data_IF_225012007689
#
_entry.id   IF_225012007689
#
_cell.length_a   1.000
_cell.length_b   1.000
_cell.length_c   1.000
_cell.angle_alpha   90.00
_cell.angle_beta   90.00
_cell.angle_gamma   90.00
#
_symmetry.space_group_name_H-M   'P 1'
#
loop_
_entity.id
_entity.type
_entity.pdbx_description
1 polymer ?
#
# COMPACT_ATOMS: atom_id res chain seq x y z
N UNK A 1 94.83 -16.63 -38.17
CA UNK A 1 94.28 -17.97 -39.10
C UNK A 1 93.66 -18.85 -37.74
N UNK A 2 92.84 -19.59 -38.18
CA UNK A 2 91.90 -21.15 -37.60
C UNK A 2 90.57 -20.18 -37.41
N UNK A 3 89.66 -20.53 -38.06
CA UNK A 3 88.47 -20.79 -37.69
C UNK A 3 87.96 -21.50 -36.92
N UNK A 4 87.37 -21.10 -35.77
CA UNK A 4 86.40 -22.06 -34.90
C UNK A 4 85.15 -22.16 -35.10
N UNK A 5 84.30 -23.04 -35.83
CA UNK A 5 82.51 -23.17 -36.05
C UNK A 5 82.10 -23.64 -34.42
N UNK A 6 81.31 -23.30 -33.85
CA UNK A 6 80.70 -23.50 -32.82
C UNK A 6 79.25 -23.81 -33.39
N UNK A 7 79.14 -25.23 -33.20
CA UNK A 7 77.63 -25.73 -33.70
C UNK A 7 76.56 -25.28 -32.19
N UNK A 8 75.59 -24.76 -32.38
CA UNK A 8 74.42 -24.69 -32.12
C UNK A 8 73.55 -25.49 -31.96
N UNK A 9 73.54 -26.44 -30.48
CA UNK A 9 72.36 -27.13 -30.42
C UNK A 9 71.03 -26.11 -29.73
N UNK A 10 69.63 -26.27 -30.58
CA UNK A 10 68.39 -26.27 -30.10
C UNK A 10 67.70 -27.10 -29.39
N UNK A 11 67.51 -26.88 -28.15
CA UNK A 11 66.90 -26.92 -27.27
C UNK A 11 65.61 -26.82 -27.65
N UNK A 12 64.06 -28.04 -27.78
CA UNK A 12 63.04 -27.36 -27.86
C UNK A 12 62.26 -27.67 -26.17
N UNK A 13 62.15 -25.89 -26.11
CA UNK A 13 61.48 -26.19 -24.56
C UNK A 13 60.20 -25.85 -25.16
N UNK A 14 59.19 -27.05 -24.46
CA UNK A 14 58.11 -27.57 -24.69
C UNK A 14 57.11 -26.32 -23.76
N UNK A 15 56.36 -25.56 -24.47
CA UNK A 15 55.49 -24.45 -23.51
C UNK A 15 53.99 -25.34 -23.36
N UNK A 16 54.06 -25.57 -21.94
CA UNK A 16 53.18 -26.59 -21.60
C UNK A 16 51.66 -24.89 -21.16
N UNK A 17 50.75 -24.71 -22.51
CA UNK A 17 49.74 -24.02 -22.07
C UNK A 17 49.14 -24.19 -20.49
N UNK A 18 48.79 -23.42 -19.87
CA UNK A 18 47.98 -23.45 -18.64
C UNK A 18 46.49 -23.83 -19.49
N UNK A 19 45.82 -25.11 -18.73
CA UNK A 19 44.62 -25.12 -18.95
C UNK A 19 44.03 -24.81 -17.90
N UNK A 20 43.38 -23.49 -18.62
CA UNK A 20 41.93 -22.77 -18.07
C UNK A 20 41.16 -23.95 -17.93
N UNK A 21 41.57 -24.06 -16.17
CA UNK A 21 40.08 -25.08 -15.34
C UNK A 21 39.03 -23.70 -15.54
N UNK A 22 37.77 -23.91 -17.15
CA UNK A 22 36.98 -23.54 -17.07
C UNK A 22 36.19 -23.70 -15.87
N UNK A 23 36.20 -23.37 -14.31
CA UNK A 23 35.25 -23.73 -13.05
C UNK A 23 33.93 -23.36 -14.19
N UNK A 24 33.25 -24.09 -15.04
CA UNK A 24 31.82 -23.99 -14.83
C UNK A 24 31.34 -24.28 -13.51
N UNK A 25 30.47 -22.80 -13.69
CA UNK A 25 29.73 -22.33 -12.21
C UNK A 25 28.45 -23.16 -12.47
N UNK A 26 28.20 -24.19 -11.96
CA UNK A 26 26.77 -24.79 -12.26
C UNK A 26 25.81 -24.19 -11.42
N UNK A 27 25.68 -22.89 -12.11
CA UNK A 27 24.25 -22.35 -11.74
C UNK A 27 23.30 -23.31 -11.07
N UNK A 28 23.40 -23.32 -10.21
CA UNK A 28 22.16 -24.10 -9.28
C UNK A 28 20.65 -23.40 -10.08
N UNK A 29 20.16 -24.30 -10.68
CA UNK A 29 19.03 -24.55 -11.46
C UNK A 29 17.55 -24.06 -10.12
N UNK A 30 17.09 -22.60 -10.52
CA UNK A 30 15.78 -22.30 -9.32
C UNK A 30 14.98 -23.78 -9.66
N UNK A 31 14.32 -23.66 -8.26
CA UNK A 31 13.73 -25.36 -8.43
C UNK A 31 12.15 -24.70 -7.13
N UNK A 32 11.07 -24.82 -7.94
CA UNK A 32 10.21 -24.23 -6.74
C UNK A 32 10.35 -25.28 -5.31
N UNK A 33 10.50 -26.66 -5.91
CA UNK A 33 10.65 -28.03 -5.02
C UNK A 33 11.48 -27.81 -3.94
N UNK A 34 12.56 -27.04 -4.29
CA UNK A 34 13.75 -26.86 -3.09
C UNK A 34 13.40 -27.42 -1.74
N UNK A 35 12.09 -27.13 -1.42
CA UNK A 35 11.53 -26.65 0.78
C UNK A 35 10.47 -27.79 0.29
N UNK A 36 10.50 -29.07 -0.69
CA UNK A 36 9.42 -29.92 -0.41
C UNK A 36 9.34 -30.60 1.32
N UNK A 37 8.11 -30.57 1.55
CA UNK A 37 7.57 -31.45 2.49
C UNK A 37 7.90 -30.76 3.62
N UNK A 38 8.56 -29.17 3.56
CA UNK A 38 8.27 -28.49 4.64
C UNK A 38 6.89 -27.86 4.87
N UNK A 39 6.52 -27.28 6.25
CA UNK A 39 4.88 -26.51 6.93
C UNK A 39 5.66 -25.12 6.95
N UNK A 40 4.93 -24.25 6.31
CA UNK A 40 4.62 -23.00 7.21
C UNK A 40 3.12 -22.44 7.23
N UNK A 41 3.30 -21.28 8.54
CA UNK A 41 2.31 -20.62 8.95
C UNK A 41 2.41 -18.94 8.51
N UNK A 42 1.10 -18.81 7.72
CA UNK A 42 1.24 -17.28 7.35
C UNK A 42 0.07 -16.92 7.94
N UNK A 43 0.85 -15.41 8.28
CA UNK A 43 -0.56 -14.67 9.23
C UNK A 43 -0.63 -13.27 8.26
N UNK A 44 -2.13 -13.41 8.05
CA UNK A 44 -2.42 -12.31 7.18
C UNK A 44 -3.32 -11.68 8.10
N UNK A 45 -3.79 -10.39 7.67
CA UNK A 45 -4.83 -9.04 7.91
C UNK A 45 -5.89 -9.67 6.89
N UNK A 46 -7.41 -9.99 7.50
CA UNK A 46 -8.27 -10.02 7.11
C UNK A 46 -8.71 -9.21 5.50
N UNK A 47 -8.70 -9.98 4.99
CA UNK A 47 -8.85 -8.85 3.38
C UNK A 47 -9.13 -9.90 2.36
N UNK A 48 -9.76 -9.15 1.13
CA UNK A 48 -10.08 -9.55 -0.29
C UNK A 48 -9.03 -10.56 -0.66
N UNK A 49 -7.87 -9.82 -0.04
CA UNK A 49 -6.11 -10.11 -0.44
C UNK A 49 -6.32 -11.21 -0.05
N UNK A 50 -6.46 -11.65 0.98
CA UNK A 50 -6.15 -12.41 2.28
C UNK A 50 -6.64 -13.63 1.29
N UNK A 51 -8.33 -13.46 1.13
CA UNK A 51 -9.28 -14.37 0.39
C UNK A 51 -8.24 -15.00 -0.42
N UNK A 52 -8.25 -14.52 -1.85
CA UNK A 52 -7.37 -14.93 -3.05
C UNK A 52 -6.62 -15.89 -2.78
N UNK A 53 -5.27 -15.22 -1.78
CA UNK A 53 -4.14 -16.15 -1.19
C UNK A 53 -4.86 -17.57 -0.90
N UNK A 54 -5.83 -17.50 -0.11
CA UNK A 54 -6.32 -18.27 0.31
C UNK A 54 -6.54 -19.61 -0.28
N UNK A 55 -7.44 -18.81 -1.87
CA UNK A 55 -8.52 -19.32 -2.46
C UNK A 55 -6.87 -20.08 -3.72
N UNK A 56 -6.15 -19.67 -3.59
CA UNK A 56 -5.16 -20.48 -4.71
C UNK A 56 -3.96 -21.37 -3.78
N UNK A 57 -4.03 -21.19 -2.06
CA UNK A 57 -3.20 -21.71 -1.58
C UNK A 57 -3.13 -23.41 -1.90
N UNK A 58 -3.93 -24.15 -2.66
CA UNK A 58 -3.55 -25.25 -3.30
C UNK A 58 -2.63 -25.99 -4.35
N UNK A 59 -2.80 -24.40 -5.06
CA UNK A 59 -1.96 -24.49 -6.10
C UNK A 59 -0.44 -23.74 -5.72
N UNK A 60 0.14 -23.38 -4.77
CA UNK A 60 1.07 -23.09 -4.26
C UNK A 60 1.48 -24.50 -3.92
N UNK A 61 0.69 -25.51 -2.86
CA UNK A 61 1.30 -26.57 -2.71
C UNK A 61 1.40 -27.73 -3.40
N UNK A 62 0.96 -27.57 -4.44
CA UNK A 62 1.53 -28.46 -5.22
C UNK A 62 2.03 -28.31 -6.48
N UNK A 63 2.57 -27.15 -6.36
CA UNK A 63 3.98 -26.25 -7.15
C UNK A 63 5.32 -26.44 -6.57
N UNK A 64 5.02 -26.44 -5.15
CA UNK A 64 6.05 -26.23 -3.86
C UNK A 64 6.76 -27.86 -3.39
N UNK A 65 4.90 -28.07 -3.08
CA UNK A 65 4.93 -29.89 -2.17
C UNK A 65 5.18 -29.10 -0.62
N UNK A 66 5.07 -27.72 -0.72
CA UNK A 66 5.03 -27.32 0.73
C UNK A 66 3.67 -27.13 1.45
N UNK A 67 3.10 -27.20 2.69
CA UNK A 67 2.09 -27.54 3.39
C UNK A 67 2.10 -26.10 3.68
N UNK A 68 0.84 -25.42 3.96
CA UNK A 68 0.56 -24.09 4.13
C UNK A 68 -0.67 -24.15 5.48
N UNK A 69 -0.18 -23.43 6.55
CA UNK A 69 -1.37 -23.17 7.25
C UNK A 69 -1.60 -21.38 7.03
N UNK A 70 -2.87 -20.82 7.29
CA UNK A 70 -3.22 -19.62 6.82
C UNK A 70 -4.17 -19.22 7.51
N UNK A 71 -3.87 -17.95 8.79
CA UNK A 71 -4.55 -17.12 9.35
C UNK A 71 -4.99 -16.15 9.00
N UNK A 72 -6.14 -15.65 8.69
CA UNK A 72 -6.76 -14.42 8.49
C UNK A 72 -7.68 -13.88 9.38
N UNK A 73 -6.87 -12.75 10.14
CA UNK A 73 -7.15 -11.92 11.35
C UNK A 73 -7.57 -10.44 10.98
N UNK A 74 -8.87 -9.91 11.72
CA UNK A 74 -9.34 -8.65 11.39
C UNK A 74 -7.46 -7.90 12.13
N UNK A 75 -7.66 -6.69 11.16
CA UNK A 75 -6.42 -5.92 10.97
C UNK A 75 -6.44 -5.25 12.41
N UNK A 76 -7.19 -4.76 13.21
CA UNK A 76 -7.05 -4.80 14.75
C UNK A 76 -6.41 -5.35 15.76
N UNK A 77 -6.35 -6.87 15.05
CA UNK A 77 -5.77 -7.69 16.12
C UNK A 77 -4.80 -8.36 15.36
N UNK A 78 -5.05 -8.44 14.48
CA UNK A 78 -3.22 -8.80 13.32
C UNK A 78 -2.27 -7.78 13.94
N UNK A 79 -2.22 -7.02 13.75
CA UNK A 79 -0.88 -5.79 13.79
C UNK A 79 -0.61 -5.77 14.97
N UNK A 80 -1.40 -6.08 16.27
CA UNK A 80 -0.50 -5.94 17.69
C UNK A 80 0.02 -7.26 17.83
N UNK A 81 -0.84 -8.06 17.41
CA UNK A 81 -0.53 -10.34 17.60
C UNK A 81 0.91 -10.00 17.16
N UNK A 82 1.13 -9.51 15.60
CA UNK A 82 2.15 -10.03 15.11
C UNK A 82 3.04 -8.82 15.15
N UNK A 83 3.16 -8.03 16.33
CA UNK A 83 4.35 -7.58 16.51
C UNK A 83 4.57 -7.77 17.79
N UNK A 84 3.86 -8.03 18.76
CA UNK A 84 4.32 -8.57 20.40
C UNK A 84 4.95 -10.06 20.00
N UNK A 85 4.69 -11.00 18.87
CA UNK A 85 5.28 -12.03 18.79
C UNK A 85 6.79 -12.17 18.09
N UNK A 86 7.13 -10.82 16.74
CA UNK A 86 8.36 -10.77 16.42
C UNK A 86 8.85 -9.90 17.30
N UNK A 87 8.58 -8.71 18.20
CA UNK A 87 9.76 -8.88 19.24
C UNK A 87 9.70 -9.51 20.42
N UNK A 88 9.24 -11.06 20.84
CA UNK A 88 9.54 -11.43 21.47
C UNK A 88 10.72 -12.63 21.03
N UNK A 89 10.93 -12.50 19.79
CA UNK A 89 11.83 -13.13 18.88
C UNK A 89 11.31 -14.69 19.06
N UNK A 90 9.67 -15.34 18.89
CA UNK A 90 9.25 -16.71 18.79
C UNK A 90 8.01 -16.34 18.08
N UNK A 91 7.97 -15.72 16.40
CA UNK A 91 6.57 -15.52 15.95
C UNK A 91 6.35 -17.23 15.74
N UNK A 92 4.94 -17.53 15.74
CA UNK A 92 4.23 -18.20 15.58
C UNK A 92 3.86 -18.74 14.10
N UNK A 93 4.69 -17.85 13.17
CA UNK A 93 4.41 -17.59 11.76
C UNK A 93 5.77 -17.42 11.22
N UNK A 94 5.94 -17.93 9.83
CA UNK A 94 6.74 -17.86 9.24
C UNK A 94 6.78 -16.47 7.99
N UNK A 95 5.30 -16.54 7.90
CA UNK A 95 5.32 -15.70 6.88
C UNK A 95 3.82 -14.46 7.63
N UNK A 96 4.50 -13.30 7.12
CA UNK A 96 3.61 -11.92 7.56
C UNK A 96 2.96 -11.09 7.02
N UNK A 97 1.97 -10.78 6.81
CA UNK A 97 1.61 -9.00 6.33
C UNK A 97 1.84 -8.00 6.97
N UNK A 98 2.24 -6.75 6.65
CA UNK A 98 2.69 -5.99 7.10
C UNK A 98 2.22 -4.63 6.77
N UNK A 99 1.20 -3.77 7.49
CA UNK A 99 0.88 -2.45 7.26
C UNK A 99 1.76 -1.85 7.16
N UNK A 100 2.62 -1.23 5.68
CA UNK A 100 3.86 -0.29 6.17
C UNK A 100 3.27 0.59 6.26
N UNK A 101 2.71 1.55 6.04
CA UNK A 101 2.40 2.67 6.54
C UNK A 101 1.36 3.05 7.92
N UNK A 102 1.87 2.07 9.06
CA UNK A 102 1.36 2.17 10.43
C UNK A 102 2.16 0.74 11.35
N UNK A 103 3.63 0.09 10.56
CA UNK A 103 4.35 -0.69 11.23
C UNK A 103 5.75 -0.53 10.44
N UNK A 104 5.87 0.23 9.61
CA UNK A 104 7.36 0.62 9.07
C UNK A 104 8.38 0.67 9.81
N UNK A 105 8.14 1.50 10.64
CA UNK A 105 9.49 2.17 11.66
C UNK A 105 9.62 1.51 12.90
N UNK A 106 8.16 0.89 13.06
CA UNK A 106 8.40 -0.33 14.36
C UNK A 106 9.26 -1.35 14.08
N UNK A 107 9.40 -1.93 12.74
CA UNK A 107 9.61 -3.24 12.54
C UNK A 107 10.94 -2.91 11.76
N UNK A 108 11.47 -1.77 11.59
CA UNK A 108 12.68 -1.19 11.35
C UNK A 108 13.32 -0.89 12.57
N UNK A 109 13.08 -0.36 14.00
CA UNK A 109 13.53 -0.10 14.51
C UNK A 109 14.18 -1.48 15.50
N UNK A 110 13.24 -2.62 15.61
CA UNK A 110 12.90 -3.48 16.30
C UNK A 110 13.74 -4.58 15.29
N UNK A 111 13.68 -4.63 13.83
CA UNK A 111 14.70 -5.35 13.15
C UNK A 111 13.99 -6.76 13.12
N UNK A 112 12.36 -6.72 13.19
CA UNK A 112 11.94 -7.75 13.26
C UNK A 112 11.81 -8.58 11.69
N UNK A 113 11.94 -8.35 10.77
CA UNK A 113 12.20 -8.83 9.70
C UNK A 113 13.46 -8.96 8.67
N UNK A 114 13.17 -9.87 7.90
CA UNK A 114 14.56 -10.65 7.65
C UNK A 114 14.93 -9.84 6.34
N UNK A 115 16.35 -9.39 6.44
CA UNK A 115 16.71 -8.79 5.05
C UNK A 115 16.75 -9.50 3.61
N UNK A 116 15.77 -8.85 2.85
CA UNK A 116 15.64 -10.02 1.63
C UNK A 116 16.96 -9.60 0.31
N UNK A 117 16.85 -9.00 0.78
CA UNK A 117 18.82 -8.53 -0.41
C UNK A 117 19.73 -9.57 -0.79
N UNK A 118 20.21 -10.56 0.27
CA UNK A 118 20.42 -11.62 0.25
C UNK A 118 19.91 -12.74 -0.56
N UNK A 119 18.71 -13.19 -0.89
CA UNK A 119 17.94 -13.99 -1.27
C UNK A 119 17.36 -13.70 -2.31
N UNK A 120 16.79 -11.87 -2.43
CA UNK A 120 16.77 -11.46 -4.09
C UNK A 120 18.05 -11.40 -5.06
N UNK A 121 18.95 -11.42 -4.33
CA UNK A 121 20.43 -11.48 -5.56
C UNK A 121 20.72 -12.99 -5.78
N UNK A 122 19.97 -13.83 -4.98
CA UNK A 122 20.68 -14.95 -4.94
C UNK A 122 19.73 -16.56 -6.04
N UNK A 123 20.22 -16.64 -7.46
CA UNK A 123 18.83 -16.92 -7.90
C UNK A 123 18.94 -18.75 -8.02
N UNK A 124 20.01 -19.31 -7.15
CA UNK A 124 19.18 -20.54 -6.04
C UNK A 124 17.93 -20.84 -5.67
N UNK A 125 17.59 -19.70 -4.88
CA UNK A 125 16.16 -19.69 -4.20
C UNK A 125 15.19 -18.58 -4.63
N UNK A 126 15.78 -17.92 -5.56
CA UNK A 126 14.21 -16.64 -6.44
C UNK A 126 14.59 -17.39 -7.98
N UNK A 127 13.31 -17.05 -7.62
CA UNK A 127 12.19 -17.41 -9.64
C UNK A 127 13.09 -16.49 -10.30
N UNK A 128 13.44 -16.95 -11.44
CA UNK A 128 14.05 -15.43 -12.26
C UNK A 128 13.21 -14.75 -12.78
N UNK A 129 11.41 -15.18 -12.61
CA UNK A 129 10.29 -14.21 -12.95
C UNK A 129 9.98 -12.85 -11.65
N UNK A 130 10.48 -13.16 -10.36
CA UNK A 130 10.49 -12.23 -9.67
C UNK A 130 10.50 -10.80 -9.71
N UNK A 131 11.50 -10.63 -10.84
CA UNK A 131 11.51 -8.90 -11.82
C UNK A 131 11.18 -7.42 -10.77
N UNK A 132 12.31 -7.27 -10.10
CA UNK A 132 11.91 -5.94 -8.92
C UNK A 132 11.73 -5.14 -9.27
N UNK A 133 12.31 -4.35 -10.68
CA UNK A 133 11.72 -3.28 -11.81
C UNK A 133 10.36 -3.10 -11.95
N UNK A 134 9.48 -3.99 -11.92
CA UNK A 134 8.38 -4.07 -12.81
C UNK A 134 7.18 -3.49 -11.65
N UNK A 135 8.07 -3.47 -9.83
CA UNK A 135 7.40 -2.57 -8.78
C UNK A 135 7.65 -1.77 -8.86
N UNK A 136 6.19 -0.55 -8.55
CA UNK A 136 6.58 0.75 -8.46
C UNK A 136 7.73 1.03 -7.17
N UNK A 137 8.34 2.69 -7.78
CA UNK A 137 9.40 2.97 -6.66
C UNK A 137 8.81 3.46 -5.72
N UNK A 138 7.64 4.01 -4.98
CA UNK A 138 6.75 4.38 -4.35
C UNK A 138 7.11 3.09 -2.78
N UNK A 139 6.66 1.68 -4.03
CA UNK A 139 6.62 0.48 -2.44
C UNK A 139 7.86 0.04 -2.66
N UNK A 140 8.73 -0.12 -3.34
CA UNK A 140 10.04 -0.40 -3.05
C UNK A 140 10.58 0.83 -2.19
N UNK A 141 10.30 1.61 -2.03
CA UNK A 141 11.12 2.45 -1.17
C UNK A 141 9.87 2.71 0.14
N UNK A 142 9.07 2.18 -0.12
CA UNK A 142 8.21 2.07 1.71
C UNK A 142 8.47 0.45 1.84
N UNK A 143 9.09 -0.67 1.26
CA UNK A 143 9.56 -1.73 1.70
C UNK A 143 11.28 -1.91 1.93
N UNK A 144 12.10 -0.43 1.85
CA UNK A 144 13.05 -0.48 2.21
C UNK A 144 13.33 0.61 3.34
N UNK A 145 14.12 0.24 4.25
CA UNK A 145 14.61 0.98 5.23
C UNK A 145 15.62 1.77 5.20
N UNK A 146 15.78 2.75 6.07
CA UNK A 146 16.99 3.86 6.07
C UNK A 146 18.42 2.99 5.68
N UNK A 147 18.52 1.64 6.66
CA UNK A 147 20.28 1.00 6.09
C UNK A 147 19.83 0.73 4.47
N UNK A 148 19.14 0.27 3.66
CA UNK A 148 18.37 -0.29 2.63
C UNK A 148 18.46 -1.45 2.44
N UNK A 149 17.91 -1.84 4.05
CA UNK A 149 17.49 -3.10 3.95
C UNK A 149 16.16 -3.43 3.34
N UNK A 150 15.62 -4.35 2.44
CA UNK A 150 14.13 -4.32 1.90
C UNK A 150 13.44 -5.70 3.12
N UNK A 151 12.51 -5.01 3.84
CA UNK A 151 11.97 -6.00 4.26
C UNK A 151 10.99 -6.67 4.62
N UNK A 152 10.30 -6.12 3.53
CA UNK A 152 8.71 -7.41 2.81
C UNK A 152 8.83 -7.03 1.26
N UNK A 153 8.26 -7.76 0.35
CA UNK A 153 8.08 -7.28 -0.72
C UNK A 153 6.65 -6.92 -1.22
N UNK A 154 6.71 -6.01 -1.79
CA UNK A 154 5.14 -5.08 -1.83
C UNK A 154 3.79 -6.37 -2.05
N UNK A 155 3.07 -6.09 -1.60
CA UNK A 155 1.73 -6.84 -1.66
C UNK A 155 0.88 -6.05 -2.18
N UNK A 156 0.06 -4.89 -2.47
CA UNK A 156 -0.68 -4.09 -2.50
C UNK A 156 -0.26 -2.30 -2.31
N UNK A 157 -1.05 -1.77 -3.00
CA UNK A 157 -0.27 -0.11 -3.15
C UNK A 157 -2.29 0.68 -3.05
N UNK A 158 -2.43 1.23 -2.28
CA UNK A 158 -3.57 1.51 -2.04
C UNK A 158 -3.52 3.21 -2.54
N UNK A 159 -4.17 3.97 -3.15
CA UNK A 159 -4.69 5.52 -3.49
C UNK A 159 -5.93 5.54 -3.28
N UNK A 160 -5.58 6.68 -2.70
CA UNK A 160 -6.64 7.94 -2.69
C UNK A 160 -7.24 8.82 -3.94
N UNK A 161 -8.63 8.06 -4.05
CA UNK A 161 -9.39 8.50 -5.63
C UNK A 161 -10.56 9.41 -4.83
N UNK A 162 -11.32 9.97 -6.27
CA UNK A 162 -13.03 10.50 -5.79
C UNK A 162 -13.38 9.57 -6.64
N UNK A 163 -14.64 8.81 -5.87
CA UNK A 163 -15.34 8.54 -6.61
C UNK A 163 -16.66 9.30 -6.54
N UNK A 164 -17.74 9.46 -7.77
CA UNK A 164 -18.57 9.98 -8.15
C UNK A 164 -19.73 9.38 -9.05
N UNK A 165 -20.95 9.58 -8.57
CA UNK A 165 -22.17 9.47 -9.27
C UNK A 165 -22.62 10.23 -9.90
N UNK A 166 -22.37 9.57 -11.48
CA UNK A 166 -22.01 9.58 -12.68
C UNK A 166 -24.07 10.17 -12.88
N UNK A 167 -25.11 9.47 -12.82
CA UNK A 167 -26.30 9.88 -12.55
C UNK A 167 -26.50 10.94 -12.17
N UNK A 168 -26.39 11.32 -11.02
CA UNK A 168 -26.29 12.53 -10.34
C UNK A 168 -25.65 13.90 -10.67
N UNK A 169 -24.30 13.82 -11.69
CA UNK A 169 -23.88 14.57 -11.93
C UNK A 169 -24.27 15.27 -13.04
N UNK A 170 -24.65 13.78 -14.02
CA UNK A 170 -25.22 14.12 -15.39
C UNK A 170 -27.26 15.35 -15.41
N UNK A 171 -27.81 14.62 -14.01
CA UNK A 171 -28.58 14.99 -14.20
C UNK A 171 -28.79 16.69 -13.44
N UNK A 172 -27.45 17.08 -12.53
CA UNK A 172 -27.21 18.58 -12.13
C UNK A 172 -26.85 19.52 -13.26
N UNK A 173 -26.21 18.71 -14.41
CA UNK A 173 -25.48 19.25 -15.65
C UNK A 173 -23.75 19.45 -14.74
N UNK A 174 -23.05 18.60 -14.10
CA UNK A 174 -22.30 18.73 -13.44
C UNK A 174 -20.99 18.03 -14.36
N UNK A 175 -19.96 18.64 -14.48
CA UNK A 175 -18.45 17.57 -14.84
C UNK A 175 -18.07 17.05 -13.33
N UNK A 176 -17.19 15.50 -13.43
CA UNK A 176 -16.07 15.69 -13.01
C UNK A 176 -15.53 16.37 -12.20
N UNK A 177 -15.55 16.93 -10.76
CA UNK A 177 -14.42 18.02 -10.45
C UNK A 177 -13.25 17.82 -10.24
N UNK A 178 -12.90 18.93 -10.81
CA UNK A 178 -10.90 19.10 -11.02
C UNK A 178 -10.57 20.07 -10.13
N UNK A 179 -11.20 20.65 -9.05
CA UNK A 179 -10.23 21.16 -7.77
C UNK A 179 -11.32 21.49 -6.71
N UNK A 180 -10.59 21.51 -5.51
CA UNK A 180 -11.44 21.25 -4.39
C UNK A 180 -12.40 22.05 -4.02
N UNK A 181 -12.67 23.11 -4.75
CA UNK A 181 -13.57 24.29 -4.79
C UNK A 181 -14.82 23.89 -5.41
N UNK A 182 -14.66 23.02 -6.69
CA UNK A 182 -15.65 22.63 -7.60
C UNK A 182 -16.02 21.05 -6.72
N UNK A 183 -15.04 20.30 -6.10
CA UNK A 183 -16.17 19.03 -4.69
C UNK A 183 -16.52 20.07 -3.77
N UNK A 184 -16.56 20.95 -3.40
CA UNK A 184 -17.54 21.90 -2.87
C UNK A 184 -18.34 22.63 -3.08
N UNK A 185 -18.89 22.81 -4.28
CA UNK A 185 -19.75 23.47 -4.98
C UNK A 185 -20.64 22.16 -5.67
N UNK A 186 -20.20 21.13 -5.83
CA UNK A 186 -20.81 20.06 -6.27
C UNK A 186 -21.32 19.60 -5.21
N UNK A 187 -20.69 19.18 -3.90
CA UNK A 187 -20.89 18.87 -2.72
C UNK A 187 -22.83 19.68 -2.35
N UNK A 188 -22.39 21.01 -2.01
CA UNK A 188 -23.71 21.68 -1.99
C UNK A 188 -24.80 21.00 -2.78
N UNK A 189 -24.81 21.65 -4.18
CA UNK A 189 -25.87 21.11 -5.24
C UNK A 189 -26.20 20.04 -5.58
N UNK A 190 -25.73 18.97 -4.86
CA UNK A 190 -26.48 17.40 -5.07
C UNK A 190 -26.92 17.04 -3.95
N UNK A 191 -26.76 17.83 -2.77
CA UNK A 191 -26.72 17.61 -1.48
C UNK A 191 -28.54 18.02 -1.33
N UNK A 192 -29.57 16.98 -1.53
CA UNK A 192 -31.21 17.54 -0.55
C UNK A 192 -31.44 16.27 0.47
N UNK A 193 -30.86 16.66 1.81
CA UNK A 193 -31.04 16.17 2.95
C UNK A 193 -32.79 15.42 3.09
N UNK A 194 -33.53 16.31 2.12
CA UNK A 194 -34.91 15.52 2.80
C UNK A 194 -35.05 14.65 2.05
N UNK A 195 -34.93 14.12 1.13
CA UNK A 195 -34.51 12.87 -0.11
C UNK A 195 -33.69 11.68 1.30
N UNK A 196 -32.84 12.33 2.31
CA UNK A 196 -31.63 12.02 2.56
C UNK A 196 -29.89 11.33 1.76
N UNK A 197 -30.54 12.18 0.99
CA UNK A 197 -29.00 12.47 -0.37
C UNK A 197 -27.72 13.46 -0.01
N UNK A 198 -26.83 13.15 -0.04
CA UNK A 198 -25.57 14.19 0.09
C UNK A 198 -24.20 13.95 -0.97
N UNK A 199 -24.35 15.39 -0.59
CA UNK A 199 -23.28 15.19 -1.69
C UNK A 199 -22.13 15.00 -1.66
N UNK A 200 -21.33 14.44 -0.38
CA UNK A 200 -19.93 13.88 -0.36
C UNK A 200 -20.42 12.74 1.20
N UNK A 201 -19.53 11.65 0.68
CA UNK A 201 -19.67 11.39 2.08
C UNK A 201 -17.82 10.48 2.52
N UNK A 202 -17.49 10.45 3.32
CA UNK A 202 -15.91 10.21 3.73
C UNK A 202 -15.77 9.82 5.63
N UNK A 203 -14.59 9.49 5.53
CA UNK A 203 -14.17 8.85 7.14
C UNK A 203 -14.25 9.94 7.93
N UNK A 204 -15.24 9.46 9.02
CA UNK A 204 -15.30 10.49 10.24
C UNK A 204 -14.75 10.27 11.47
N UNK A 205 -15.21 8.33 11.81
CA UNK A 205 -14.69 7.87 12.63
C UNK A 205 -13.24 8.07 13.52
N UNK A 206 -12.87 8.16 14.54
CA UNK A 206 -11.67 8.65 15.39
C UNK A 206 -10.60 7.43 14.87
N UNK A 207 -9.48 7.92 14.44
CA UNK A 207 -8.15 7.73 13.86
C UNK A 207 -8.06 6.77 12.67
N UNK A 208 -9.48 6.54 11.84
CA UNK A 208 -9.66 6.41 10.52
C UNK A 208 -9.87 8.47 10.16
N UNK A 209 -10.35 8.61 10.13
CA UNK A 209 -10.72 10.04 9.95
C UNK A 209 -9.20 11.10 9.62
N UNK A 210 -8.08 10.41 10.44
CA UNK A 210 -6.66 10.84 9.73
C UNK A 210 -6.18 10.64 8.46
N UNK A 211 -6.53 9.54 7.63
CA UNK A 211 -6.12 9.39 6.45
C UNK A 211 -6.85 10.30 5.58
N UNK A 212 -8.18 10.62 5.73
CA UNK A 212 -8.89 11.64 4.76
C UNK A 212 -8.44 12.26 5.04
N UNK A 213 -7.87 12.71 6.23
CA UNK A 213 -7.40 14.69 6.63
C UNK A 213 -5.93 14.35 6.02
N UNK A 214 -5.17 14.01 5.98
CA UNK A 214 -3.99 14.05 5.81
C UNK A 214 -3.60 14.01 4.03
N UNK A 215 -4.62 13.20 3.60
CA UNK A 215 -5.04 13.70 2.11
C UNK A 215 -5.41 15.05 1.90
N UNK A 216 -6.58 15.25 2.60
CA UNK A 216 -7.08 16.34 2.42
C UNK A 216 -5.60 17.51 2.42
N UNK A 217 -4.77 17.57 3.26
CA UNK A 217 -4.02 18.00 3.53
C UNK A 217 -2.29 18.39 2.63
N UNK A 218 -2.61 17.09 1.99
CA UNK A 218 -1.79 17.33 0.92
C UNK A 218 -2.04 18.09 -0.13
N UNK A 219 -3.13 18.81 0.07
CA UNK A 219 -3.69 20.02 -1.11
C UNK A 219 -3.14 20.88 -1.30
N UNK A 220 -2.58 21.30 0.10
CA UNK A 220 -2.20 22.13 0.43
C UNK A 220 -0.21 22.51 0.04
N UNK A 221 0.18 21.42 -0.43
CA UNK A 221 1.59 20.90 -0.36
C UNK A 221 2.13 20.86 0.69
N UNK A 222 1.55 20.29 1.92
CA UNK A 222 1.45 20.36 3.25
C UNK A 222 1.88 18.84 3.96
N UNK A 223 2.64 17.58 4.22
CA UNK A 223 2.33 16.68 5.33
C UNK A 223 2.46 17.20 6.74
N UNK A 224 2.04 16.58 7.36
CA UNK A 224 2.06 16.29 8.97
C UNK A 224 3.10 16.79 9.61
N UNK A 225 4.03 15.82 9.26
CA UNK A 225 5.64 16.27 9.60
C UNK A 225 6.70 17.45 8.77
N UNK A 226 7.70 17.83 9.04
CA UNK A 226 8.57 18.39 8.45
C UNK A 226 9.65 16.92 7.53
N UNK A 227 10.03 17.57 6.65
CA UNK A 227 10.74 16.78 5.93
C UNK A 227 11.60 16.00 6.23
N UNK A 228 12.48 16.87 7.35
CA UNK A 228 13.35 16.06 8.56
C UNK A 228 12.86 15.04 9.42
N UNK A 229 11.26 15.30 9.35
CA UNK A 229 10.39 13.94 10.31
C UNK A 229 10.51 14.72 12.00
N UNK A 230 11.18 15.91 12.62
CA UNK A 230 10.99 16.27 13.54
C UNK A 230 10.51 17.25 14.41
N UNK A 231 9.82 17.92 13.40
CA UNK A 231 8.78 18.82 13.83
C UNK A 231 7.40 18.39 13.58
N UNK A 232 6.14 18.61 14.03
CA UNK A 232 4.58 18.34 14.17
C UNK A 232 4.33 19.94 13.00
N UNK A 233 3.66 19.69 12.01
CA UNK A 233 2.87 20.73 11.31
C UNK A 233 1.45 20.63 11.08
N UNK A 234 1.01 19.78 12.39
CA UNK A 234 -0.48 19.56 12.28
C UNK A 234 -1.23 20.76 12.60
N UNK A 235 -0.97 21.57 13.44
CA UNK A 235 -1.40 22.83 14.16
C UNK A 235 -0.81 24.60 12.35
N UNK A 236 0.01 24.16 12.07
CA UNK A 236 0.05 24.73 11.04
C UNK A 236 -0.69 25.71 10.47
N UNK A 237 -1.18 27.19 9.46
CA UNK A 237 -2.15 27.54 8.87
C UNK A 237 -2.28 26.70 7.62
N UNK A 238 -1.85 26.07 7.11
CA UNK A 238 -2.52 25.68 6.34
C UNK A 238 -2.84 23.89 6.57
N UNK A 239 -2.67 23.18 7.88
CA UNK A 239 -3.18 22.52 8.66
C UNK A 239 -4.59 22.53 9.11
N UNK A 240 -4.72 23.95 9.67
CA UNK A 240 -5.76 24.71 9.83
C UNK A 240 -6.66 25.21 9.02
N UNK A 241 -6.27 25.59 7.97
CA UNK A 241 -7.19 25.63 6.69
C UNK A 241 -7.79 24.48 6.26
N UNK A 242 -7.00 23.25 6.25
CA UNK A 242 -7.01 21.98 5.56
C UNK A 242 -8.32 21.30 6.49
N UNK A 243 -8.50 21.72 7.64
CA UNK A 243 -9.09 21.08 8.68
C UNK A 243 -10.43 22.42 8.31
N UNK A 244 -10.67 22.91 8.38
CA UNK A 244 -11.75 24.26 8.00
C UNK A 244 -12.43 23.17 6.77
N UNK A 245 -11.87 23.09 5.38
CA UNK A 245 -12.18 22.78 4.63
C UNK A 245 -13.18 21.50 5.04
N UNK A 246 -12.21 20.82 5.77
CA UNK A 246 -12.61 19.10 5.90
C UNK A 246 -14.20 19.39 7.02
N UNK A 247 -13.70 19.77 7.89
CA UNK A 247 -15.12 20.43 8.63
C UNK A 247 -16.28 20.47 8.38
N UNK A 248 -16.03 22.00 6.64
CA UNK A 248 -17.45 22.14 5.96
C UNK A 248 -18.06 20.91 4.99
N UNK A 249 -16.86 20.21 4.76
CA UNK A 249 -17.71 19.50 3.82
C UNK A 249 -18.37 17.95 5.05
N UNK A 250 -17.75 17.99 5.67
CA UNK A 250 -18.25 16.77 6.44
C UNK A 250 -19.69 16.75 7.18
N UNK A 251 -19.74 18.46 8.06
CA UNK A 251 -20.94 18.91 8.27
C UNK A 251 -22.42 19.23 7.19
N UNK A 252 -21.59 19.96 6.32
CA UNK A 252 -22.78 20.62 5.38
C UNK A 252 -23.40 19.20 4.49
N UNK A 253 -22.62 18.49 4.18
CA UNK A 253 -22.69 18.05 3.05
C UNK A 253 -22.82 16.24 2.88
N UNK A 254 -22.41 15.97 4.29
CA UNK A 254 -21.80 14.38 4.10
C UNK A 254 -23.47 14.19 5.08
N UNK A 255 -23.65 12.67 4.97
CA UNK A 255 -24.65 12.35 6.02
C UNK A 255 -24.58 12.53 7.74
N UNK A 256 -25.54 12.77 8.58
CA UNK A 256 -25.73 13.07 9.72
C UNK A 256 -25.29 11.56 10.58
N UNK A 257 -23.96 11.77 11.58
CA UNK A 257 -23.53 10.77 12.07
C UNK A 257 -22.00 10.24 11.38
N UNK A 258 -21.73 10.50 9.87
CA UNK A 258 -20.41 10.50 9.64
C UNK A 258 -19.21 10.49 10.24
N UNK A 259 -19.53 11.01 11.38
CA UNK A 259 -18.30 11.29 12.55
C UNK A 259 -18.19 9.62 13.17
N UNK A 260 -19.11 8.50 12.82
CA UNK A 260 -19.57 7.14 13.11
C UNK A 260 -18.69 6.62 11.81
N UNK A 261 -18.29 7.23 10.57
CA UNK A 261 -18.12 6.40 9.54
C UNK A 261 -16.23 5.75 9.14
N UNK A 262 -16.34 4.57 9.08
CA UNK A 262 -15.69 4.19 8.69
C UNK A 262 -15.27 3.78 6.74
N UNK A 263 -14.48 3.34 6.12
CA UNK A 263 -14.22 2.84 4.80
C UNK A 263 -15.67 2.26 4.70
N UNK A 264 -16.08 1.14 5.05
CA UNK A 264 -17.50 0.29 5.00
C UNK A 264 -18.62 1.30 4.74
N UNK A 265 -18.99 1.96 6.19
CA UNK A 265 -20.01 3.22 6.09
C UNK A 265 -20.43 3.63 5.02
N UNK A 266 -18.88 4.14 4.49
CA UNK A 266 -18.63 5.66 3.29
C UNK A 266 -19.36 4.59 2.03
N UNK A 267 -18.62 3.15 1.92
CA UNK A 267 -19.08 2.61 0.76
C UNK A 267 -20.10 1.91 0.81
N UNK A 268 -21.01 1.61 1.40
CA UNK A 268 -22.14 1.04 1.59
C UNK A 268 -23.04 2.54 1.45
N UNK A 269 -22.83 3.71 2.21
CA UNK A 269 -23.47 4.57 1.81
C UNK A 269 -23.41 5.41 -0.35
N UNK A 270 -22.32 5.16 -0.04
CA UNK A 270 -22.13 5.67 -1.97
C UNK A 270 -22.67 4.44 -2.87
N UNK A 271 -22.27 3.22 -2.87
CA UNK A 271 -22.85 2.29 -3.50
C UNK A 271 -24.53 1.79 -3.09
N UNK A 272 -24.94 2.66 -1.61
CA UNK A 272 -26.72 2.79 -2.04
C UNK A 272 -27.30 3.89 -3.05
N UNK A 273 -26.21 4.48 -3.45
CA UNK A 273 -26.95 6.00 -4.28
C UNK A 273 -27.22 7.03 -3.27
N UNK A 274 -26.74 6.38 -2.08
CA UNK A 274 -27.25 8.26 -0.94
C UNK A 274 -25.97 8.74 -0.83
N UNK A 275 -24.89 8.80 -1.36
CA UNK A 275 -23.84 9.90 -1.56
C UNK A 275 -23.17 10.20 -3.02
N UNK A 276 -23.02 11.45 -3.29
CA UNK A 276 -22.88 12.13 -4.97
C UNK A 276 -21.38 11.38 -4.95
N UNK A 277 -20.70 11.88 -3.99
CA UNK A 277 -19.26 11.54 -4.18
C UNK A 277 -18.51 10.85 -3.04
N UNK A 278 -17.37 9.99 -3.16
CA UNK A 278 -17.00 9.53 -1.94
C UNK A 278 -15.22 9.42 -2.06
N UNK A 279 -14.42 10.11 -0.98
CA UNK A 279 -13.50 10.18 -1.68
C UNK A 279 -12.48 9.36 -0.89
N UNK A 280 -11.75 8.17 -1.12
CA UNK A 280 -11.35 6.88 -0.60
C UNK A 280 -10.65 6.13 -1.03
N UNK A 281 -10.18 4.76 -0.40
CA UNK A 281 -8.75 4.02 -2.19
C UNK A 281 -9.23 3.29 -3.13
N UNK A 282 -8.90 3.44 -3.94
CA UNK A 282 -9.07 2.62 -5.16
C UNK A 282 -9.51 1.20 -5.12
N UNK A 283 -8.53 0.63 -3.96
CA UNK A 283 -8.90 -0.66 -3.54
C UNK A 283 -10.46 -1.46 -3.07
N UNK A 284 -11.26 -0.39 -2.83
CA UNK A 284 -12.44 -0.51 -2.24
C UNK A 284 -13.80 -0.22 -3.32
N UNK A 285 -13.18 -0.45 -4.61
CA UNK A 285 -14.19 -0.24 -5.91
C UNK A 285 -14.85 -1.52 -6.34
N UNK A 286 -14.24 -3.09 -5.64
CA UNK A 286 -14.90 -3.95 -6.46
C UNK A 286 -17.15 -4.15 -5.86
N UNK A 287 -16.83 -4.10 -4.53
CA UNK A 287 -18.10 -4.46 -4.28
C UNK A 287 -19.22 -2.64 -4.71
N UNK A 288 -19.04 -1.53 -5.95
CA UNK A 288 -19.15 -0.42 -5.96
C UNK A 288 -19.87 -1.24 -8.12
N UNK A 289 -18.97 -1.91 -8.58
CA UNK A 289 -19.20 -2.50 -9.70
C UNK A 289 -19.98 -3.68 -10.05
N UNK A 290 -20.15 -4.54 -8.52
CA UNK A 290 -21.32 -5.79 -8.24
C UNK A 290 -22.45 -5.57 -7.87
N UNK A 291 -23.54 -6.40 -8.69
CA UNK A 291 -24.80 -5.86 -8.89
C UNK A 291 -25.43 -6.22 -7.79
N UNK A 292 -24.73 -7.56 -7.01
CA UNK A 292 -25.50 -7.91 -5.61
C UNK A 292 -25.56 -7.27 -4.81
N UNK A 293 -24.49 -6.14 -5.06
CA UNK A 293 -23.87 -5.24 -3.38
C UNK A 293 -24.18 -3.60 -3.48
N UNK A 294 -24.19 -2.99 -4.96
CA UNK A 294 -24.30 -1.97 -5.78
C UNK A 294 -25.62 -1.69 -6.29
N UNK A 295 -26.53 -0.82 -6.03
CA UNK A 295 -27.54 0.22 -6.86
C UNK A 295 -27.39 0.72 -7.66
N UNK A 296 -25.41 1.56 -7.98
CA UNK A 296 -25.46 2.02 -8.97
C UNK A 296 -24.30 1.55 -10.00
N UNK A 297 -24.57 0.33 -9.91
CA UNK A 297 -23.74 -0.40 -10.74
C UNK A 297 -23.76 0.16 -12.29
N UNK A 298 -22.53 0.66 -13.05
CA UNK A 298 -22.63 1.12 -14.68
C UNK A 298 -22.35 2.71 -14.06
N UNK A 299 -22.77 3.38 -13.24
CA UNK A 299 -23.31 4.21 -12.47
C UNK A 299 -21.84 4.94 -12.06
N UNK A 300 -20.86 4.74 -11.43
CA UNK A 300 -19.62 5.12 -10.83
C UNK A 300 -18.64 5.09 -12.06
N UNK A 301 -18.32 6.56 -11.77
CA UNK A 301 -16.84 7.44 -12.10
C UNK A 301 -15.86 7.23 -11.34
N UNK A 302 -15.02 7.19 -11.95
CA UNK A 302 -13.46 6.78 -11.19
C UNK A 302 -12.67 8.43 -11.78
N UNK A 303 -12.24 9.26 -10.72
CA UNK A 303 -11.28 10.22 -11.21
C UNK A 303 -9.68 10.15 -9.91
N UNK A 304 -8.84 11.09 -10.33
CA UNK A 304 -7.72 11.52 -9.89
C UNK A 304 -8.40 12.59 -8.24
N UNK A 305 -7.35 12.21 -7.28
CA UNK A 305 -7.96 13.16 -6.32
C UNK A 305 -7.55 14.72 -6.94
N UNK A 306 -8.60 15.61 -6.83
CA UNK A 306 -9.04 16.47 -7.41
C UNK A 306 -7.57 17.87 -7.43
N UNK A 307 -7.26 18.56 -7.73
CA UNK A 307 -6.22 19.65 -7.42
C UNK A 307 -7.30 20.47 -6.28
N UNK A 308 -5.37 20.42 -5.32
CA UNK A 308 -6.31 21.34 -3.75
C UNK A 308 -5.37 22.84 -4.22
N UNK A 309 -5.53 23.80 -3.18
CA UNK A 309 -5.20 24.93 -3.36
C UNK A 309 -4.11 25.38 -3.99
N UNK A 310 -2.72 24.12 -3.65
CA UNK A 310 -1.67 24.22 -3.85
C UNK A 310 -0.74 23.19 -4.44
N UNK A 311 -1.67 22.26 -4.75
CA UNK A 311 -0.84 20.82 -5.15
C UNK A 311 -1.85 19.65 -5.37
N UNK A 312 -1.39 18.68 -6.09
CA UNK A 312 -2.37 17.50 -6.55
C UNK A 312 -1.58 16.16 -6.14
N UNK A 313 -2.25 15.83 -5.19
CA UNK A 313 -1.43 14.62 -4.34
C UNK A 313 -2.35 13.86 -4.46
N UNK A 314 -2.46 12.07 -4.27
CA UNK A 314 -3.16 11.21 -4.01
C UNK A 314 -2.15 10.51 -2.75
N UNK A 315 -2.71 10.35 -1.26
CA UNK A 315 -2.29 9.50 -0.68
C UNK A 315 -2.48 8.03 -0.79
N UNK A 316 -1.05 7.52 -0.61
CA UNK A 316 -0.70 6.02 -0.67
C UNK A 316 -1.26 5.35 0.43
N UNK A 317 -0.79 4.00 0.46
CA UNK A 317 -0.90 3.15 1.84
C UNK A 317 -0.42 1.79 0.94
N UNK A 318 0.87 1.46 1.83
CA UNK A 318 0.83 0.02 1.29
C UNK A 318 1.08 -0.83 2.04
N UNK A 319 1.15 -2.32 1.70
CA UNK A 319 1.52 -3.43 2.23
C UNK A 319 2.05 -3.80 1.68
N UNK A 320 2.81 -4.90 2.80
CA UNK A 320 3.92 -5.37 2.20
C UNK A 320 3.73 -7.52 2.82
N UNK A 321 4.59 -8.26 2.46
CA UNK A 321 4.94 -9.68 2.71
C UNK A 321 5.94 -10.09 2.67
N UNK A 322 6.54 -10.49 4.12
CA UNK A 322 7.81 -10.78 4.70
C UNK A 322 7.80 -11.80 5.53
N UNK A 323 8.95 -12.08 5.49
CA UNK A 323 9.77 -13.22 6.51
C UNK A 323 9.95 -12.35 8.34
N UNK A 324 9.74 -13.04 9.09
CA UNK A 324 10.45 -12.93 10.49
C UNK A 324 11.81 -13.08 10.71
N UNK A 325 12.06 -11.69 11.46
CA UNK A 325 13.83 -12.15 11.12
C UNK A 325 14.26 -13.83 12.17
N UNK A 326 13.13 -13.81 13.44
CA UNK A 326 13.55 -14.93 14.18
C UNK A 326 12.40 -16.59 13.00
N UNK A 327 11.95 -15.91 12.33
CA UNK A 327 11.36 -16.83 11.34
C UNK A 327 12.28 -18.83 11.12
N UNK A 328 11.91 -19.73 10.93
CA UNK A 328 12.42 -21.10 11.06
C UNK A 328 12.65 -21.83 9.97
N UNK A 329 11.36 -21.39 8.87
CA UNK A 329 11.39 -22.00 8.05
C UNK A 329 11.56 -20.98 6.53
N UNK A 330 12.92 -20.28 6.73
CA UNK A 330 12.95 -19.19 5.72
C UNK A 330 12.59 -19.69 4.57
N UNK A 331 13.40 -20.69 3.82
CA UNK A 331 13.52 -21.14 2.90
C UNK A 331 11.60 -21.29 1.52
N UNK A 332 10.92 -22.20 2.40
CA UNK A 332 9.36 -22.20 2.45
C UNK A 332 8.86 -20.86 2.31
N UNK A 333 9.02 -19.99 3.75
CA UNK A 333 8.69 -18.73 3.67
C UNK A 333 8.93 -17.58 2.09
N UNK A 334 10.07 -17.92 2.13
CA UNK A 334 10.82 -16.77 0.95
C UNK A 334 10.23 -17.36 -0.76
N UNK A 335 9.84 -18.81 -0.89
CA UNK A 335 9.46 -19.41 -1.77
C UNK A 335 7.35 -18.90 -2.13
N UNK A 336 6.83 -18.62 -0.78
CA UNK A 336 5.59 -18.00 -0.73
C UNK A 336 5.34 -16.78 -0.75
N UNK A 337 6.57 -15.80 -0.45
CA UNK A 337 6.37 -14.68 -0.50
C UNK A 337 6.73 -14.33 -1.86
N UNK A 338 7.66 -14.84 -2.53
CA UNK A 338 7.45 -15.19 -4.22
C UNK A 338 6.36 -14.94 -5.19
N UNK A 339 5.58 -16.19 -4.35
CA UNK A 339 4.40 -16.98 -5.30
C UNK A 339 3.31 -15.91 -4.78
N UNK A 340 3.36 -15.15 -3.99
CA UNK A 340 2.24 -14.46 -3.83
C UNK A 340 2.36 -13.17 -4.02
N UNK A 341 3.61 -12.60 -4.93
CA UNK A 341 3.63 -11.30 -5.25
C UNK A 341 3.77 -11.86 -6.88
N UNK A 342 3.54 -12.42 -7.38
CA UNK A 342 4.09 -12.49 -8.63
C UNK A 342 3.40 -12.31 -9.55
N UNK A 343 4.16 -11.82 -10.94
CA UNK A 343 3.03 -11.98 -12.28
C UNK A 343 2.11 -12.60 -12.38
N UNK A 344 1.84 -13.74 -11.81
CA UNK A 344 0.49 -14.77 -12.07
C UNK A 344 -0.30 -14.66 -11.13
N UNK A 345 -0.33 -14.13 -9.77
CA UNK A 345 -0.75 -13.68 -8.61
C UNK A 345 -1.83 -12.81 -8.86
N UNK A 346 -1.12 -11.39 -9.03
CA UNK A 346 -1.36 -10.14 -9.35
C UNK A 346 -2.79 -9.88 -10.54
N UNK A 347 -2.66 -10.59 -11.58
CA UNK A 347 -4.15 -10.62 -12.36
C UNK A 347 -5.32 -11.06 -11.90
N UNK A 348 -5.12 -12.13 -10.76
CA UNK A 348 -6.24 -12.29 -10.03
C UNK A 348 -6.78 -11.18 -8.70
N UNK A 349 -6.24 -10.62 -8.36
CA UNK A 349 -6.86 -9.33 -7.81
C UNK A 349 -7.53 -8.51 -8.88
N UNK A 350 -7.20 -8.25 -9.83
CA UNK A 350 -7.88 -7.39 -10.64
C UNK A 350 -8.82 -8.03 -11.02
N UNK A 351 -8.92 -9.02 -11.41
CA UNK A 351 -10.03 -10.15 -11.62
C UNK A 351 -11.08 -9.89 -10.65
N UNK A 352 -10.68 -10.22 -9.34
CA UNK A 352 -11.80 -10.46 -8.55
C UNK A 352 -11.63 -8.59 -7.38
N UNK A 353 -11.32 -7.84 -7.75
CA UNK A 353 -11.64 -7.09 -7.37
C UNK A 353 -10.58 -6.50 -5.98
N UNK A 354 -10.08 -7.79 -5.84
CA UNK A 354 -9.37 -7.93 -4.55
C UNK A 354 -8.56 -6.56 -4.02
N UNK A 355 -7.61 -5.85 -4.68
CA UNK A 355 -6.87 -4.72 -4.17
C UNK A 355 -6.17 -4.12 -5.22
N UNK A 356 -5.16 -3.54 -5.47
CA UNK A 356 -4.57 -3.09 -6.23
C UNK A 356 -2.77 -3.22 -5.92
N UNK A 357 -2.71 -4.16 -7.22
CA UNK A 357 -1.21 -4.62 -7.48
C UNK A 357 -0.24 -3.22 -7.28
N UNK A 358 1.19 -3.49 -6.43
CA UNK A 358 1.52 -2.77 -7.18
C UNK A 358 2.84 -3.00 -8.13
N UNK A 359 3.24 -3.58 -8.97
CA UNK A 359 3.56 -3.98 -10.45
C UNK A 359 3.15 -3.43 -11.38
N UNK A 360 4.14 -2.44 -11.82
CA UNK A 360 3.86 -2.26 -13.32
C UNK A 360 3.06 -2.55 -14.78
N UNK A 361 3.34 -3.62 -14.82
CA UNK A 361 3.15 -5.13 -15.90
C UNK A 361 1.57 -4.91 -15.57
N UNK A 362 0.99 -5.32 -14.25
CA UNK A 362 -0.52 -5.64 -13.86
C UNK A 362 -1.68 -4.44 -14.76
N UNK A 363 -1.07 -3.42 -15.26
CA UNK A 363 -2.13 -2.34 -15.78
C UNK A 363 -1.81 -1.87 -16.82
N UNK A 364 -1.01 -2.48 -17.46
CA UNK A 364 -0.33 -2.25 -19.00
C UNK A 364 -0.40 -3.39 -19.74
N UNK A 365 -0.82 -4.30 -19.33
CA UNK A 365 -1.29 -6.15 -19.63
C UNK A 365 -2.64 -6.02 -20.53
N UNK A 366 -2.56 -5.68 -22.03
CA UNK A 366 -4.27 -5.57 -22.20
C UNK A 366 -5.41 -7.03 -22.19
N UNK A 367 -4.43 -8.24 -22.07
CA UNK A 367 -5.30 -9.45 -21.61
C UNK A 367 -5.70 -9.25 -19.74
N UNK A 368 -5.26 -8.75 -19.37
CA UNK A 368 -4.95 -8.65 -17.65
C UNK A 368 -6.48 -7.54 -17.83
N UNK A 369 -5.89 -6.14 -18.62
CA UNK A 369 -7.06 -4.98 -18.36
C UNK A 369 -8.66 -5.95 -19.05
N UNK A 370 -8.28 -6.63 -19.95
CA UNK A 370 -9.74 -7.05 -20.47
C UNK A 370 -10.51 -8.14 -19.37
N UNK A 371 -9.83 -8.86 -18.94
CA UNK A 371 -10.37 -9.71 -17.75
C UNK A 371 -11.08 -9.46 -16.71
N UNK A 372 -10.54 -7.39 -16.16
CA UNK A 372 -10.43 -7.30 -15.00
C UNK A 372 -12.23 -7.21 -14.66
N UNK A 373 -12.53 -7.05 -13.88
CA UNK A 373 -13.92 -6.67 -13.28
C UNK A 373 -14.25 -4.81 -13.38
N UNK A 374 -13.07 -4.49 -13.92
CA UNK A 374 -12.70 -3.24 -13.74
C UNK A 374 -13.08 -1.96 -14.94
N UNK A 375 -13.69 -1.24 -15.09
CA UNK A 375 -13.66 -0.25 -16.58
C UNK A 375 -12.49 0.32 -16.61
N UNK A 376 -11.96 0.51 -18.07
CA UNK A 376 -10.52 1.39 -18.44
C UNK A 376 -10.16 2.53 -17.66
N UNK A 377 -11.27 3.72 -17.58
CA UNK A 377 -11.24 4.77 -16.39
C UNK A 377 -10.98 4.23 -15.08
N UNK A 378 -10.97 3.55 -14.39
CA UNK A 378 -10.46 2.97 -13.39
C UNK A 378 -8.89 2.39 -13.30
N UNK A 379 -8.65 1.83 -14.32
CA UNK A 379 -6.79 1.99 -15.35
C UNK A 379 -6.15 2.71 -15.32
N UNK A 380 -6.74 3.85 -15.42
CA UNK A 380 -6.65 5.12 -16.05
C UNK A 380 -6.44 6.17 -14.74
N UNK A 381 -7.71 6.29 -13.70
CA UNK A 381 -7.34 6.93 -12.53
C UNK A 381 -6.18 6.49 -11.62
N UNK A 382 -6.32 4.40 -11.34
CA UNK A 382 -4.88 4.51 -10.69
C UNK A 382 -3.52 4.81 -11.36
N UNK A 383 -3.18 4.33 -12.67
CA UNK A 383 -2.04 5.12 -13.60
C UNK A 383 -1.66 6.56 -12.82
N UNK A 384 -2.68 7.32 -13.24
CA UNK A 384 -2.85 9.21 -12.95
C UNK A 384 -2.30 9.43 -11.17
N UNK A 385 -3.18 8.35 -10.57
CA UNK A 385 -2.98 8.58 -8.93
C UNK A 385 -1.73 8.40 -8.50
N UNK A 386 -1.16 7.21 -9.42
CA UNK A 386 0.43 7.17 -8.78
C UNK A 386 1.39 7.34 -9.22
N UNK A 387 1.32 8.81 -10.10
CA UNK A 387 2.10 9.37 -10.78
C UNK A 387 2.36 10.63 -9.59
N UNK A 388 1.21 10.81 -9.28
CA UNK A 388 0.92 11.98 -8.00
C UNK A 388 0.77 11.42 -6.27
N UNK A 389 1.05 10.16 -6.11
CA UNK A 389 1.50 9.32 -4.68
C UNK A 389 2.18 9.95 -3.76
N UNK A 390 2.12 10.59 -2.71
CA UNK A 390 2.42 10.84 -1.70
C UNK A 390 2.07 9.52 -0.29
N UNK A 391 2.87 9.81 0.69
CA UNK A 391 2.70 8.84 1.86
C UNK A 391 1.37 8.96 2.40
N UNK A 392 0.14 8.57 3.00
CA UNK A 392 -0.93 9.12 2.89
C UNK A 392 -0.82 9.31 5.12
N UNK A 393 0.53 8.66 5.59
CA UNK A 393 0.66 8.87 7.36
C UNK A 393 1.96 9.20 7.47
N UNK A 394 2.39 9.69 8.63
CA UNK A 394 3.79 9.84 8.93
C UNK A 394 4.17 8.33 9.54
N UNK A 395 5.50 8.54 8.98
CA UNK A 395 6.72 6.96 9.04
C UNK A 395 7.22 7.97 10.24
N UNK A 396 6.27 7.47 11.42
CA UNK A 396 7.11 7.41 12.94
C UNK A 396 6.39 6.25 13.74
N UNK A 397 7.23 5.79 14.71
CA UNK A 397 6.90 4.65 15.51
C UNK A 397 5.67 4.90 16.42
N UNK A 398 5.27 5.83 16.91
CA UNK A 398 3.77 6.26 17.84
C UNK A 398 3.24 6.53 16.75
N UNK A 399 2.72 6.03 15.42
CA UNK A 399 2.01 6.25 14.35
C UNK A 399 0.06 6.21 14.92
N UNK A 400 0.16 5.04 15.34
CA UNK A 400 -0.98 4.84 16.07
C UNK A 400 -1.44 6.05 16.92
N UNK A 401 -0.85 6.07 17.99
CA UNK A 401 -1.16 7.24 18.79
C UNK A 401 -1.29 8.63 18.22
N UNK A 402 -0.05 9.05 17.43
CA UNK A 402 -0.62 9.79 16.45
C UNK A 402 -2.01 10.56 15.80
N UNK A 403 -2.25 9.08 15.47
CA UNK A 403 -4.14 8.97 14.78
C UNK A 403 -4.86 9.08 15.50
N UNK A 404 -4.88 8.29 16.97
CA UNK A 404 -5.60 8.58 18.28
C UNK A 404 -5.61 10.06 18.65
N UNK A 405 -4.95 10.46 18.56
CA UNK A 405 -4.29 11.96 19.44
C UNK A 405 -5.06 13.16 18.02
N UNK A 406 -4.50 12.81 16.74
CA UNK A 406 -5.25 14.34 15.97
C UNK A 406 -6.57 13.55 15.54
N UNK A 407 -7.02 12.42 15.51
CA UNK A 407 -8.28 11.63 15.24
C UNK A 407 -9.81 12.26 16.06
N UNK A 408 -9.42 12.51 17.63
CA UNK A 408 -10.17 13.11 18.47
C UNK A 408 -10.26 14.76 18.11
N UNK A 409 -9.04 15.25 17.90
CA UNK A 409 -9.42 16.31 17.22
C UNK A 409 -10.47 16.80 15.94
N UNK A 410 -10.10 15.88 15.03
CA UNK A 410 -10.91 16.15 13.77
C UNK A 410 -12.58 15.42 13.71
N UNK A 411 -12.44 14.48 15.20
CA UNK A 411 -13.94 14.47 15.50
C UNK A 411 -14.43 15.66 16.02
N UNK A 412 -14.01 16.10 17.08
CA UNK A 412 -14.40 17.37 17.63
C UNK A 412 -14.42 17.98 16.63
N UNK A 413 -14.08 18.94 15.32
CA UNK A 413 -14.31 19.69 14.57
C UNK A 413 -15.13 19.63 13.23
N UNK A 414 -15.43 18.30 12.88
CA UNK A 414 -16.65 17.61 12.14
C UNK A 414 -18.04 17.87 13.52
N UNK A 415 -17.56 17.67 14.59
CA UNK A 415 -19.17 18.26 15.56
C UNK A 415 -19.18 19.48 15.62
N UNK A 416 -18.13 20.85 15.13
CA UNK A 416 -18.48 22.01 15.36
C UNK A 416 -17.42 22.71 16.24
N UNK A 417 -16.76 21.83 16.62
CA UNK A 417 -14.99 22.64 17.87
C UNK A 417 -14.32 23.98 16.95
N UNK A 418 -13.58 24.14 16.72
CA UNK A 418 -12.90 25.33 16.72
C UNK A 418 -11.96 25.08 15.69
N UNK A 419 -11.48 24.83 14.22
CA UNK A 419 -10.01 23.84 14.30
C UNK A 419 -8.88 24.36 14.96
N UNK A 420 -8.43 25.35 14.72
CA UNK A 420 -7.23 26.34 15.36
C UNK A 420 -7.15 25.46 16.63
N UNK A 421 -7.62 26.06 17.36
CA UNK A 421 -8.00 25.40 19.01
C UNK A 421 -7.56 24.14 19.21
N UNK A 422 -8.51 22.80 18.27
CA UNK A 422 -8.36 21.27 18.35
C UNK A 422 -7.10 20.98 18.19
N UNK A 423 -6.83 21.33 16.94
CA UNK A 423 -5.34 20.88 16.22
C UNK A 423 -3.99 21.88 17.04
N UNK A 424 -4.01 22.80 17.40
CA UNK A 424 -3.00 23.32 18.81
C UNK A 424 -2.87 22.26 19.96
N UNK A 425 -4.47 21.70 20.08
CA UNK A 425 -4.52 21.08 21.56
C UNK A 425 -3.61 19.85 21.56
N UNK A 426 -4.06 18.93 20.26
CA UNK A 426 -3.54 17.60 19.64
C UNK A 426 -1.80 17.96 19.52
N UNK A 427 -2.19 18.82 18.99
CA UNK A 427 -0.39 18.59 18.58
C UNK A 427 0.34 19.07 20.12
N UNK A 428 -0.09 19.81 20.72
CA UNK A 428 0.79 19.92 22.31
C UNK A 428 0.75 18.71 23.05
N UNK A 429 -0.24 18.20 22.73
CA UNK A 429 -0.07 16.81 23.85
C UNK A 429 0.69 15.64 22.88
N UNK A 430 0.69 15.91 21.45
CA UNK A 430 1.47 14.97 21.01
C UNK A 430 3.14 15.21 20.34
N UNK A 431 3.30 16.77 20.60
CA UNK A 431 5.15 16.65 20.37
C UNK A 431 5.54 16.28 21.63
N UNK A 432 5.12 15.76 23.12
CA UNK A 432 6.10 15.10 23.75
C UNK A 432 6.42 13.64 23.22
N UNK A 433 5.35 13.53 22.93
CA UNK A 433 5.73 12.21 22.27
C UNK A 433 5.95 11.72 21.17
N UNK A 434 6.13 12.26 19.77
CA UNK A 434 7.31 12.51 19.02
C UNK A 434 8.53 12.88 19.14
N UNK A 435 9.15 13.89 20.37
CA UNK A 435 10.29 14.16 20.72
C UNK A 435 11.09 12.35 21.41
N UNK A 436 10.30 11.53 22.25
CA UNK A 436 10.77 10.28 22.67
C UNK A 436 11.25 9.57 21.55
N UNK A 437 11.11 9.68 20.63
CA UNK A 437 10.77 8.82 19.07
C UNK A 437 12.67 9.72 18.45
N UNK A 438 12.99 10.65 18.83
CA UNK A 438 14.21 11.44 18.12
C UNK A 438 15.18 11.33 19.18
#
# INVERSE_FOLDING_TARGET
MLRRRTLLAATAGALAAPAIVERANAQSTFDWKQAKGAKIEVNLAKSPRGDVLQAHQKEFEELTGIRVGAEQIPEQQQRPKAAIEMASGRPSFDVVNVAMHVQKRLIEKGRWMEDLRPWIANPAVTAPGLDMEDFSAATIQAATGPDGRVNVLPLNQDLFVLFYNREMFDQAKLAPPKTYAEIMTAAERLTDKAKGVYGFTGRGLKNANVVLYDNILLGWDQETLSADGKSLLTDSPAAIEAATWYQKIMRDYAPQGSVGYNWSECQTTFSQGRAAMWWDGIGFSAPLVDPAKSKIVGKVGFAPIPMGPKAQHSATFIDGIGIPAAGKNKTAAWLYVQWATSKTMFPEWLRTGAGTPPRASSYKDPAIVKASMFPQEWFDTTLTSLRIARSGLPEIVPVTEFRDTIGIALTNIVGGADPATELKKASDAFRPVLAKEA
#
